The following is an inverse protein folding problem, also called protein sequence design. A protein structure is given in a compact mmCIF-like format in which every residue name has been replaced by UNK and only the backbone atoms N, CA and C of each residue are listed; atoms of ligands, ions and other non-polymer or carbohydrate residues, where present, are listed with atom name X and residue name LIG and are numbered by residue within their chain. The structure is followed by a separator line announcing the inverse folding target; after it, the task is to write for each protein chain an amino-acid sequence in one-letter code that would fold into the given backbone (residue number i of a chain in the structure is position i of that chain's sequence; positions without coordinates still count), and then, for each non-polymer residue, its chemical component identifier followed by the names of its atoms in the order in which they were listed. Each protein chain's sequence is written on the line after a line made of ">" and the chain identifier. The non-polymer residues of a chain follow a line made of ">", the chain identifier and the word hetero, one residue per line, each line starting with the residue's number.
data_IF_197238326105
#
_entry.id   IF_197238326105
#
_cell.length_a   1.000
_cell.length_b   1.000
_cell.length_c   1.000
_cell.angle_alpha   90.00
_cell.angle_beta   90.00
_cell.angle_gamma   90.00
#
_symmetry.space_group_name_H-M   'P 1'
#
loop_
_entity.id
_entity.type
_entity.pdbx_description
1 polymer ?
#
# COMPACT_ATOMS: atom_id res chain seq x y z
N UNK A 1 3.56 5.39 -30.24
CA UNK A 1 3.78 5.48 -31.41
C UNK A 1 2.91 4.92 -32.79
N UNK A 2 2.42 3.64 -32.50
CA UNK A 2 1.71 3.48 -33.77
C UNK A 2 0.56 4.56 -33.55
N UNK A 3 -0.55 4.99 -32.88
CA UNK A 3 -1.42 5.79 -32.80
C UNK A 3 -1.01 7.15 -33.39
N UNK A 4 -0.06 7.59 -33.23
CA UNK A 4 1.16 9.02 -33.78
C UNK A 4 1.17 8.86 -35.01
N UNK A 5 1.74 7.41 -35.46
CA UNK A 5 1.83 7.47 -37.22
C UNK A 5 0.77 7.11 -37.87
N UNK A 6 -0.44 6.40 -37.58
CA UNK A 6 -1.85 6.24 -37.83
C UNK A 6 -2.40 7.95 -38.17
N UNK A 7 -2.26 8.95 -36.90
CA UNK A 7 -2.90 10.22 -37.50
C UNK A 7 -1.96 10.90 -38.02
N UNK A 8 -0.94 10.86 -38.49
CA UNK A 8 0.06 11.66 -38.78
C UNK A 8 0.22 11.34 -40.43
N UNK A 9 -0.22 10.09 -40.81
CA UNK A 9 -0.77 9.57 -41.99
C UNK A 9 -1.96 10.29 -42.78
N UNK A 10 -3.06 10.42 -41.95
CA UNK A 10 -4.32 11.26 -42.64
C UNK A 10 -3.63 12.51 -43.34
N UNK A 11 -4.50 12.16 -44.29
CA UNK A 11 -4.50 13.65 -45.50
C UNK A 11 -4.91 14.92 -44.91
N UNK A 12 -4.08 16.21 -44.43
CA UNK A 12 -3.93 17.72 -43.99
C UNK A 12 -3.93 17.33 -42.78
N UNK A 13 -3.41 15.98 -41.63
CA UNK A 13 -3.41 16.26 -40.46
C UNK A 13 -2.03 16.57 -40.20
N UNK A 14 -1.43 17.51 -39.01
CA UNK A 14 -0.32 17.29 -38.72
C UNK A 14 -0.25 17.40 -37.26
N UNK A 15 0.45 16.70 -36.71
CA UNK A 15 0.70 16.00 -35.57
C UNK A 15 1.87 16.78 -35.11
N UNK A 16 1.82 17.93 -34.44
CA UNK A 16 3.03 18.86 -33.88
C UNK A 16 3.20 18.30 -32.36
N UNK A 17 2.83 17.40 -31.67
CA UNK A 17 3.03 17.23 -30.46
C UNK A 17 2.35 15.95 -29.98
N UNK A 18 3.03 15.20 -29.32
CA UNK A 18 2.04 14.34 -28.58
C UNK A 18 2.76 13.42 -27.62
N UNK A 19 1.98 14.14 -26.68
CA UNK A 19 1.75 14.05 -24.85
C UNK A 19 1.12 12.79 -24.65
N UNK A 20 1.82 11.66 -23.32
CA UNK A 20 1.15 10.69 -22.51
C UNK A 20 0.76 11.38 -21.34
N UNK A 21 -0.48 11.97 -20.99
CA UNK A 21 -0.66 12.41 -19.61
C UNK A 21 -0.05 11.68 -18.66
N UNK A 22 -0.05 10.77 -18.76
CA UNK A 22 -0.11 9.33 -17.15
C UNK A 22 1.91 9.49 -16.90
N UNK A 23 2.69 9.58 -18.30
CA UNK A 23 4.00 10.20 -18.58
C UNK A 23 4.43 11.86 -17.41
N UNK A 24 3.48 12.53 -18.47
CA UNK A 24 3.62 14.13 -17.60
C UNK A 24 2.99 14.12 -16.29
N UNK A 25 2.20 13.19 -15.74
CA UNK A 25 1.88 13.65 -14.50
C UNK A 25 2.74 12.72 -13.59
N UNK A 26 4.26 12.38 -14.18
CA UNK A 26 4.67 11.19 -13.21
C UNK A 26 6.20 12.01 -13.21
N UNK A 27 6.07 13.08 -14.16
CA UNK A 27 7.21 13.97 -14.24
C UNK A 27 7.72 14.70 -12.96
N UNK A 28 8.70 14.42 -12.16
CA UNK A 28 9.10 14.77 -10.48
C UNK A 28 8.71 14.21 -9.82
N UNK A 29 7.93 13.07 -9.79
CA UNK A 29 7.11 12.08 -8.98
C UNK A 29 5.34 12.67 -8.68
N UNK A 30 4.91 12.43 -7.64
CA UNK A 30 3.94 12.55 -7.17
C UNK A 30 3.62 12.72 -5.73
N UNK A 31 4.56 12.73 -4.91
CA UNK A 31 4.87 13.24 -3.46
C UNK A 31 5.53 13.84 -3.52
N UNK A 32 5.45 14.70 -2.21
CA UNK A 32 6.52 15.64 -1.49
C UNK A 32 5.88 16.16 0.07
N UNK A 33 7.25 16.40 0.61
CA UNK A 33 6.99 16.81 1.76
C UNK A 33 6.86 18.43 2.14
N UNK A 34 6.29 18.86 2.53
CA UNK A 34 5.55 20.33 2.74
C UNK A 34 5.94 20.76 4.81
N UNK A 35 6.88 21.99 4.81
CA UNK A 35 6.62 22.19 5.70
C UNK A 35 5.43 22.55 6.94
N UNK A 36 5.37 22.17 8.07
CA UNK A 36 3.82 22.20 8.99
C UNK A 36 4.13 23.76 10.02
N UNK A 37 5.80 24.25 9.84
CA UNK A 37 6.18 25.25 10.93
C UNK A 37 6.46 26.01 10.12
N UNK A 38 6.62 27.48 10.56
CA UNK A 38 6.70 28.74 9.31
C UNK A 38 8.15 28.76 10.60
N UNK A 39 9.53 29.34 9.37
CA UNK A 39 10.91 29.28 9.35
C UNK A 39 11.07 30.97 9.41
N UNK A 40 10.93 31.77 9.83
CA UNK A 40 10.78 33.50 9.19
C UNK A 40 11.73 33.97 10.26
N UNK A 41 12.14 33.66 11.27
CA UNK A 41 13.37 34.03 12.21
C UNK A 41 13.82 32.93 13.12
N UNK A 42 15.35 33.55 13.97
CA UNK A 42 15.69 32.80 14.36
C UNK A 42 14.56 31.84 15.93
N UNK A 43 14.05 32.40 16.14
CA UNK A 43 13.26 31.55 17.26
C UNK A 43 12.48 30.56 16.60
N UNK A 44 12.48 30.88 15.37
CA UNK A 44 10.95 29.92 14.54
C UNK A 44 12.52 28.72 14.24
N UNK A 45 13.37 28.90 13.93
CA UNK A 45 14.56 28.03 13.86
C UNK A 45 14.92 27.27 14.86
N UNK A 46 15.07 27.88 16.19
CA UNK A 46 15.36 27.15 17.84
C UNK A 46 14.12 26.39 18.10
N UNK A 47 12.80 26.59 17.59
CA UNK A 47 11.91 26.10 17.73
C UNK A 47 11.80 24.67 17.02
N UNK A 48 12.29 24.69 15.96
CA UNK A 48 11.47 23.49 14.89
C UNK A 48 13.30 22.72 14.67
N UNK A 49 14.31 23.30 15.46
CA UNK A 49 16.12 22.44 15.40
C UNK A 49 16.49 22.90 16.56
N UNK A 50 17.86 23.53 16.46
CA UNK A 50 18.57 23.52 17.59
C UNK A 50 18.15 25.07 18.10
N UNK A 51 18.87 25.24 19.23
CA UNK A 51 18.64 24.18 20.68
C UNK A 51 17.40 23.81 21.21
N UNK A 52 16.28 24.58 20.17
CA UNK A 52 14.96 24.91 21.35
C UNK A 52 14.34 22.92 21.08
N UNK A 53 14.56 22.14 19.92
CA UNK A 53 13.89 21.04 19.59
C UNK A 53 14.55 20.16 21.09
N UNK A 54 15.73 20.02 21.50
CA UNK A 54 16.63 19.13 22.37
C UNK A 54 15.34 19.09 23.69
N UNK A 55 14.36 19.75 23.95
CA UNK A 55 13.57 19.63 25.19
C UNK A 55 12.33 18.39 24.50
N UNK A 56 12.10 18.23 23.51
CA UNK A 56 11.40 17.59 22.59
C UNK A 56 11.52 16.00 22.54
N UNK A 57 13.27 16.04 22.56
CA UNK A 57 13.99 15.06 22.45
C UNK A 57 14.11 14.41 23.76
N UNK A 58 14.39 15.00 24.79
CA UNK A 58 14.26 14.65 26.31
C UNK A 58 13.03 14.13 26.66
N UNK A 59 11.65 14.78 26.44
CA UNK A 59 10.31 14.51 26.42
C UNK A 59 10.06 13.37 26.45
N UNK A 60 10.40 12.81 24.76
CA UNK A 60 10.09 11.50 24.02
C UNK A 60 11.37 10.35 24.47
N UNK A 61 12.19 10.81 24.89
CA UNK A 61 13.28 9.97 25.72
C UNK A 61 13.03 9.15 27.14
N UNK A 62 12.18 10.33 28.21
CA UNK A 62 11.45 10.11 29.20
C UNK A 62 10.13 9.53 29.00
N UNK A 63 9.02 9.34 27.92
CA UNK A 63 7.87 8.94 27.96
C UNK A 63 7.97 8.62 26.20
N UNK A 64 8.16 7.26 25.64
CA UNK A 64 8.33 7.33 24.40
C UNK A 64 7.05 7.36 23.85
N UNK A 65 6.13 6.91 24.26
CA UNK A 65 4.83 7.72 23.73
C UNK A 65 4.03 8.74 23.19
N UNK A 66 5.03 9.92 23.83
CA UNK A 66 5.27 11.01 22.82
C UNK A 66 5.60 10.83 21.80
N UNK A 67 6.35 9.96 21.27
CA UNK A 67 6.77 9.90 19.75
C UNK A 67 5.31 10.38 18.62
N UNK A 68 4.22 9.63 19.32
CA UNK A 68 2.93 9.67 18.63
C UNK A 68 2.33 10.98 18.39
N UNK A 69 2.42 11.62 19.65
CA UNK A 69 1.98 13.37 19.87
C UNK A 69 3.04 14.13 18.76
N UNK A 70 4.06 13.83 19.23
CA UNK A 70 5.32 15.27 18.95
C UNK A 70 6.11 15.10 17.73
N UNK A 71 5.70 14.32 16.93
CA UNK A 71 6.71 13.66 15.54
C UNK A 71 5.38 13.17 14.38
N UNK A 72 5.78 13.36 13.57
CA UNK A 72 5.37 12.62 11.98
C UNK A 72 4.59 11.43 12.09
N UNK A 73 4.88 10.21 13.43
CA UNK A 73 4.23 9.10 13.72
C UNK A 73 3.54 9.71 14.16
N UNK A 74 2.84 10.40 14.22
CA UNK A 74 1.27 10.05 14.76
C UNK A 74 -0.10 10.23 13.57
N UNK A 75 0.66 10.42 12.17
CA UNK A 75 -0.19 10.43 11.21
C UNK A 75 0.64 10.08 9.94
N UNK A 76 1.83 9.02 9.98
CA UNK A 76 2.49 8.79 8.77
C UNK A 76 2.73 6.85 8.90
N UNK A 77 2.23 6.70 7.26
CA UNK A 77 2.51 5.09 6.83
C UNK A 77 3.52 4.94 6.50
N UNK A 78 4.62 3.61 6.72
CA UNK A 78 5.14 3.49 5.27
C UNK A 78 4.52 2.05 4.41
N UNK A 79 4.67 3.20 3.30
CA UNK A 79 4.39 2.03 2.07
C UNK A 79 5.40 0.87 1.45
N UNK A 80 5.38 -0.17 2.08
CA UNK A 80 6.31 -0.60 1.55
C UNK A 80 6.50 -2.28 0.72
N UNK A 81 7.40 -2.00 -0.34
CA UNK A 81 7.13 -2.97 -1.37
C UNK A 81 8.88 -4.05 -1.46
N UNK A 82 8.77 -4.58 -2.28
CA UNK A 82 10.21 -5.24 -3.00
C UNK A 82 10.31 -5.76 -4.54
N UNK A 83 8.83 -4.77 -5.13
CA UNK A 83 8.19 -5.02 -6.34
C UNK A 83 7.93 -5.91 -6.49
N UNK A 84 7.44 -7.21 -6.20
CA UNK A 84 7.99 -8.24 -6.58
C UNK A 84 6.59 -9.46 -6.85
N UNK A 85 5.55 -8.52 -6.74
CA UNK A 85 4.03 -8.70 -7.41
C UNK A 85 2.83 -7.74 -7.78
N UNK A 86 3.75 -6.51 -8.73
CA UNK A 86 3.26 -5.91 -9.06
C UNK A 86 1.56 -5.68 -10.22
N UNK A 87 0.58 -5.47 -10.08
CA UNK A 87 -0.78 -6.01 -10.60
C UNK A 87 0.18 -5.85 -12.01
N UNK A 88 -0.62 -6.69 -12.69
CA UNK A 88 -0.14 -7.09 -14.32
C UNK A 88 1.32 -7.01 -15.09
N UNK A 89 2.05 -6.98 -14.31
CA UNK A 89 3.63 -6.92 -14.58
C UNK A 89 4.25 -8.00 -13.82
N UNK A 90 4.06 -8.29 -12.41
CA UNK A 90 4.53 -9.12 -11.62
C UNK A 90 5.66 -8.83 -11.17
N UNK A 91 7.29 -9.59 -11.37
CA UNK A 91 8.47 -9.06 -10.58
C UNK A 91 9.47 -8.27 -11.59
N UNK A 92 8.68 -6.88 -11.30
CA UNK A 92 9.93 -6.17 -11.82
C UNK A 92 10.62 -4.98 -11.16
N UNK A 93 10.74 -5.64 -10.13
CA UNK A 93 11.89 -4.86 -9.31
C UNK A 93 11.37 -3.35 -8.43
N UNK A 94 12.39 -3.41 -6.84
CA UNK A 94 11.88 -1.78 -6.35
C UNK A 94 11.72 -0.25 -7.20
N UNK A 95 12.77 0.03 -8.27
CA UNK A 95 12.76 0.76 -8.78
C UNK A 95 11.46 1.01 -9.36
N UNK A 96 11.29 0.08 -10.40
CA UNK A 96 10.09 -0.03 -11.13
C UNK A 96 8.46 0.04 -10.42
N UNK A 97 8.82 -0.43 -9.18
CA UNK A 97 7.68 -0.09 -7.95
C UNK A 97 7.08 0.83 -7.93
N UNK A 98 7.97 2.04 -7.42
CA UNK A 98 8.30 2.84 -6.82
C UNK A 98 6.77 4.32 -7.60
N UNK A 99 6.43 4.29 -8.75
CA UNK A 99 5.26 4.86 -9.42
C UNK A 99 4.19 4.26 -8.71
N UNK A 100 3.93 3.00 -8.89
CA UNK A 100 2.87 2.08 -8.02
C UNK A 100 2.95 2.42 -6.27
N UNK A 101 4.05 2.34 -5.67
CA UNK A 101 3.57 2.89 -4.50
C UNK A 101 3.42 4.41 -4.07
N UNK A 102 4.25 5.56 -4.75
CA UNK A 102 3.72 6.87 -4.63
C UNK A 102 2.35 6.94 -4.82
N UNK A 103 1.65 6.19 -5.37
CA UNK A 103 0.08 6.54 -6.24
C UNK A 103 -0.39 5.88 -4.96
N UNK A 104 -0.24 4.35 -4.51
CA UNK A 104 -0.64 4.15 -3.08
C UNK A 104 -0.84 5.13 -2.11
N UNK A 105 1.08 5.89 -1.95
CA UNK A 105 0.88 7.38 -1.12
C UNK A 105 -0.65 8.53 -1.11
N UNK A 106 -0.54 8.72 -2.18
CA UNK A 106 -1.52 9.66 -2.43
C UNK A 106 -3.35 9.27 -2.76
N UNK A 107 -3.19 8.02 -2.73
CA UNK A 107 -4.89 7.23 -2.18
C UNK A 107 -5.08 7.71 -0.74
N UNK A 108 -3.59 7.30 0.09
CA UNK A 108 -3.69 7.25 1.18
C UNK A 108 -3.53 8.87 2.14
N UNK A 109 -3.02 9.80 1.26
CA UNK A 109 -3.33 10.81 1.48
C UNK A 109 -4.97 11.84 1.32
N UNK A 110 -5.33 11.47 0.35
CA UNK A 110 -6.82 11.92 -0.41
C UNK A 110 -7.83 11.14 0.00
N UNK A 111 -7.85 10.13 0.49
CA UNK A 111 -9.35 9.38 0.98
C UNK A 111 -9.27 9.34 2.57
N UNK A 112 -7.99 9.15 3.28
CA UNK A 112 -7.50 8.90 4.48
C UNK A 112 -6.94 10.08 5.64
N UNK A 113 -6.71 10.64 4.46
CA UNK A 113 -5.74 11.85 5.29
C UNK A 113 -4.59 11.40 6.03
N UNK A 114 -3.90 10.48 5.60
CA UNK A 114 -2.98 10.06 5.86
C UNK A 114 -1.83 10.42 4.95
N UNK A 115 -0.61 10.73 5.97
CA UNK A 115 0.95 10.88 5.15
C UNK A 115 1.23 9.36 4.94
N UNK A 116 1.69 9.17 3.88
CA UNK A 116 2.36 8.27 3.56
C UNK A 116 3.76 8.70 2.49
N UNK A 117 4.53 7.55 2.84
CA UNK A 117 5.95 7.50 2.09
C UNK A 117 6.56 6.15 1.96
N UNK A 118 6.54 5.75 0.25
CA UNK A 118 7.05 4.85 -0.49
C UNK A 118 8.48 4.34 0.45
N UNK A 119 8.51 2.83 0.38
CA UNK A 119 9.67 2.19 1.04
C UNK A 119 10.20 1.47 -0.04
N UNK A 120 10.81 1.44 -0.86
CA UNK A 120 10.95 0.22 -1.72
C UNK A 120 12.62 -0.59 -1.18
N UNK A 121 12.19 -1.99 -1.29
CA UNK A 121 13.38 -2.48 -0.83
C UNK A 121 13.78 -3.61 -1.95
N UNK A 122 15.78 -3.17 -2.14
CA UNK A 122 16.46 -4.08 -2.94
C UNK A 122 16.75 -5.35 -2.40
N UNK A 123 15.19 -6.07 -2.00
CA UNK A 123 16.17 -7.72 -1.31
C UNK A 123 14.71 -8.13 -1.49
N UNK A 124 14.75 -9.45 -1.74
CA UNK A 124 13.28 -10.84 -1.86
C UNK A 124 13.90 -11.62 -0.74
N UNK A 125 15.11 -11.71 0.30
CA UNK A 125 14.89 -12.57 1.34
C UNK A 125 13.91 -12.03 2.45
N UNK A 126 12.81 -12.69 3.16
CA UNK A 126 12.23 -12.60 4.14
C UNK A 126 12.38 -12.20 5.43
N UNK A 127 14.04 -12.64 5.95
CA UNK A 127 14.35 -12.01 7.07
C UNK A 127 15.08 -10.75 6.97
N UNK A 128 15.17 -10.78 5.87
CA UNK A 128 16.28 -8.93 5.59
C UNK A 128 15.18 -7.79 5.30
N UNK A 129 13.91 -8.47 4.85
CA UNK A 129 12.68 -7.35 4.32
C UNK A 129 11.84 -7.23 6.16
N UNK A 130 11.22 -7.87 7.25
CA UNK A 130 11.32 -7.99 8.62
C UNK A 130 12.50 -7.20 9.22
N UNK A 131 13.56 -7.41 9.29
CA UNK A 131 14.50 -6.46 9.95
C UNK A 131 14.86 -5.12 9.39
N UNK A 132 14.60 -5.15 7.92
CA UNK A 132 14.43 -3.24 7.46
C UNK A 132 13.39 -3.05 8.69
N UNK A 133 11.90 -3.29 8.58
CA UNK A 133 11.28 -2.58 8.25
C UNK A 133 10.67 -2.55 9.95
N UNK A 134 11.11 -3.43 10.28
CA UNK A 134 11.56 -3.54 12.53
C UNK A 134 12.44 -1.97 12.33
N UNK A 135 13.63 -2.07 11.49
CA UNK A 135 14.46 -0.69 12.43
C UNK A 135 14.41 0.36 11.98
N UNK A 136 13.00 0.64 10.58
CA UNK A 136 12.89 1.95 10.11
C UNK A 136 11.17 2.06 11.04
N UNK A 137 10.91 1.11 11.95
CA UNK A 137 9.05 1.16 12.32
C UNK A 137 9.13 2.20 13.17
N UNK A 138 9.92 2.92 13.73
CA UNK A 138 10.15 4.04 15.16
C UNK A 138 9.76 5.21 14.61
N UNK A 139 10.07 5.66 12.96
CA UNK A 139 9.27 6.98 12.40
C UNK A 139 8.06 6.82 11.86
N UNK A 140 7.52 5.41 12.17
CA UNK A 140 5.85 5.33 11.39
C UNK A 140 4.98 5.31 12.31
N UNK A 141 3.83 5.85 12.04
CA UNK A 141 2.58 5.20 13.29
C UNK A 141 1.60 3.62 12.39
N UNK A 142 2.18 3.37 11.17
CA UNK A 142 1.48 2.05 11.03
C UNK A 142 2.71 1.69 9.42
N UNK A 143 2.78 0.49 8.67
CA UNK A 143 3.07 -0.09 7.85
C UNK A 143 1.82 -0.54 6.70
N UNK A 144 2.06 -0.29 5.59
CA UNK A 144 1.52 -0.80 4.47
C UNK A 144 2.30 -1.68 3.70
N UNK A 145 2.19 -3.23 3.94
CA UNK A 145 2.86 -3.80 2.76
C UNK A 145 2.17 -3.98 1.50
N UNK A 146 3.00 -3.58 0.80
CA UNK A 146 2.36 -3.71 -0.87
C UNK A 146 3.08 -4.42 -1.75
N UNK A 147 2.60 -5.13 -2.87
CA UNK A 147 3.59 -5.56 -4.30
C UNK A 147 4.37 -6.82 -3.69
N UNK A 148 4.23 -7.60 -2.77
CA UNK A 148 5.03 -8.53 -2.06
C UNK A 148 4.57 -9.65 -2.76
N UNK A 149 4.95 -10.33 -3.24
CA UNK A 149 4.59 -11.82 -3.88
C UNK A 149 4.56 -12.81 -2.81
N UNK A 150 3.44 -13.52 -2.94
CA UNK A 150 2.66 -15.31 -2.72
C UNK A 150 3.75 -16.00 -2.64
N UNK A 151 4.71 -16.76 -1.68
CA UNK A 151 3.71 -16.68 -0.35
C UNK A 151 4.44 -16.15 0.64
N UNK A 152 5.55 -15.35 0.46
CA UNK A 152 6.52 -14.54 1.54
C UNK A 152 5.71 -13.61 2.09
N UNK A 153 4.79 -12.83 1.57
CA UNK A 153 4.16 -11.87 1.90
C UNK A 153 3.25 -12.23 3.42
N UNK A 154 2.72 -13.32 3.21
CA UNK A 154 1.55 -14.08 4.45
C UNK A 154 2.92 -13.99 5.54
N UNK A 155 4.16 -14.59 5.60
CA UNK A 155 5.03 -14.94 6.50
C UNK A 155 5.52 -13.17 7.32
N UNK A 156 5.89 -12.32 6.36
CA UNK A 156 6.57 -11.03 6.04
C UNK A 156 5.38 -10.45 7.35
N UNK A 157 4.04 -10.60 7.03
CA UNK A 157 2.84 -9.73 7.78
C UNK A 157 2.46 -10.42 8.96
N UNK A 158 2.42 -11.94 9.12
CA UNK A 158 2.03 -12.38 10.25
C UNK A 158 3.60 -12.04 11.39
N UNK A 159 4.91 -11.69 10.92
CA UNK A 159 5.59 -11.73 12.03
C UNK A 159 5.48 -10.46 12.35
N UNK A 160 5.29 -9.57 11.33
CA UNK A 160 5.27 -8.01 11.73
C UNK A 160 4.36 -7.69 12.60
N UNK A 161 3.45 -8.42 12.24
CA UNK A 161 1.80 -7.94 13.07
C UNK A 161 2.09 -8.31 14.79
N UNK A 162 2.98 -9.49 14.95
CA UNK A 162 3.19 -9.81 15.95
C UNK A 162 4.57 -9.22 16.66
N UNK A 163 5.12 -8.57 16.37
CA UNK A 163 6.90 -8.29 16.69
C UNK A 163 6.49 -6.70 16.91
N UNK A 164 5.67 -6.16 16.45
CA UNK A 164 5.35 -4.66 16.30
C UNK A 164 4.41 -4.42 16.71
N UNK A 165 4.30 -2.93 17.79
CA UNK A 165 3.18 -2.16 18.22
C UNK A 165 2.34 -1.36 17.66
N UNK A 166 2.86 -0.99 16.43
CA UNK A 166 2.01 -0.37 15.58
C UNK A 166 1.18 -1.21 14.36
N UNK A 167 0.05 -0.64 13.65
CA UNK A 167 0.12 -1.22 13.00
C UNK A 167 0.05 -2.14 11.54
N UNK A 168 0.19 -3.38 11.17
CA UNK A 168 1.12 -3.93 9.76
C UNK A 168 -0.37 -4.32 8.93
N UNK A 169 -0.26 -4.11 8.09
CA UNK A 169 -1.14 -4.28 6.92
C UNK A 169 -1.00 -4.65 5.48
N UNK A 170 -1.15 -5.83 4.73
CA UNK A 170 -0.59 -6.44 3.52
C UNK A 170 -2.16 -6.02 2.23
N UNK A 171 -2.04 -4.39 1.89
CA UNK A 171 -3.27 -4.33 1.13
C UNK A 171 -3.78 -5.36 -0.04
N UNK A 172 -2.81 -6.39 -0.48
CA UNK A 172 -3.05 -7.56 -1.41
C UNK A 172 -4.17 -8.23 -1.29
N UNK A 173 -3.86 -8.51 0.15
CA UNK A 173 -4.46 -9.35 0.58
C UNK A 173 -5.55 -9.08 1.62
N UNK A 174 -6.05 -7.74 2.46
CA UNK A 174 -6.77 -7.59 2.97
C UNK A 174 -7.53 -6.45 2.46
N UNK A 175 -7.17 -5.46 1.76
CA UNK A 175 -7.75 -4.58 1.05
C UNK A 175 -8.59 -5.67 0.05
N UNK A 176 -8.13 -5.92 -0.85
CA UNK A 176 -9.09 -6.35 -1.76
C UNK A 176 -10.16 -7.57 -1.08
N UNK A 177 -9.34 -8.20 0.03
CA UNK A 177 -10.97 -8.80 0.42
C UNK A 177 -12.07 -8.39 1.41
N UNK A 178 -11.68 -7.01 1.78
CA UNK A 178 -13.11 -6.33 2.55
C UNK A 178 -13.75 -5.54 0.87
N UNK A 179 -13.30 -5.26 0.05
CA UNK A 179 -13.88 -5.04 -1.29
C UNK A 179 -14.88 -5.77 -1.74
N UNK A 180 -14.50 -6.88 -1.90
CA UNK A 180 -15.30 -7.99 -2.21
C UNK A 180 -16.13 -8.52 -1.68
N UNK A 181 -15.65 -8.29 -0.22
CA UNK A 181 -17.46 -8.72 0.73
C UNK A 181 -18.13 -7.82 0.68
N UNK A 182 -17.73 -6.71 0.72
CA UNK A 182 -18.43 -5.07 0.66
C UNK A 182 -19.43 -5.70 -0.15
N UNK A 183 -19.14 -5.24 -1.62
CA UNK A 183 -19.67 -5.98 -2.81
C UNK A 183 -20.79 -6.97 -2.82
N UNK A 184 -20.66 -8.10 -2.52
CA UNK A 184 -20.88 -9.34 -2.02
C UNK A 184 -22.08 -9.02 -1.11
N UNK A 185 -21.83 -8.60 0.18
CA UNK A 185 -22.67 -8.23 1.24
C UNK A 185 -24.30 -7.17 0.35
N UNK A 186 -23.54 -6.88 -0.71
CA UNK A 186 -24.68 -6.06 -0.85
C UNK A 186 -25.43 -6.06 -2.39
N UNK A 187 -24.45 -7.02 -3.22
CA UNK A 187 -25.14 -8.31 -4.11
C UNK A 187 -26.33 -8.99 -3.67
N UNK A 188 -25.61 -9.59 -2.32
CA UNK A 188 -26.88 -10.65 -1.65
C UNK A 188 -27.93 -9.93 -1.83
N UNK A 189 -28.13 -8.93 -1.19
CA UNK A 189 -29.53 -8.14 -0.34
C UNK A 189 -29.76 -7.46 -1.67
N UNK A 190 -29.86 -7.14 -2.64
CA UNK A 190 -30.24 -7.34 -4.10
C UNK A 190 -30.77 -8.60 -4.83
N UNK A 191 -30.01 -9.76 -4.73
CA UNK A 191 -31.15 -10.99 -4.90
C UNK A 191 -31.44 -11.54 -3.83
N UNK A 192 -31.93 -11.04 -3.15
CA UNK A 192 -32.45 -11.76 -1.71
C UNK A 192 -32.37 -13.07 -1.07
N UNK A 193 -30.89 -13.04 -1.37
CA UNK A 193 -29.90 -14.18 -0.62
C UNK A 193 -29.31 -14.18 0.48
N UNK A 194 -29.15 -14.96 1.05
CA UNK A 194 -28.38 -15.47 2.21
C UNK A 194 -26.86 -15.77 2.06
N UNK A 195 -25.58 -15.29 2.65
CA UNK A 195 -24.30 -15.97 2.57
C UNK A 195 -24.15 -17.32 2.86
N UNK A 196 -24.42 -17.92 3.52
CA UNK A 196 -24.98 -19.15 4.02
C UNK A 196 -25.50 -20.23 2.82
N UNK A 197 -26.50 -19.68 2.38
CA UNK A 197 -27.09 -20.22 0.74
C UNK A 197 -26.49 -20.13 -0.91
N UNK A 198 -25.35 -19.04 -1.01
CA UNK A 198 -24.78 -19.46 -2.03
C UNK A 198 -23.67 -20.22 -2.23
N UNK A 199 -23.58 -20.66 -3.65
CA UNK A 199 -22.06 -21.60 -3.96
C UNK A 199 -21.40 -20.39 -4.52
N UNK A 200 -19.62 -20.02 -3.88
CA UNK A 200 -19.16 -19.16 -4.08
C UNK A 200 -17.78 -20.01 -4.90
N UNK A 201 -17.54 -19.13 -6.00
CA UNK A 201 -16.04 -19.99 -6.76
C UNK A 201 -15.17 -18.63 -6.63
N UNK A 202 -14.08 -18.98 -6.82
CA UNK A 202 -13.07 -17.79 -6.56
C UNK A 202 -12.02 -17.99 -7.58
N UNK A 203 -11.78 -17.80 -8.48
CA UNK A 203 -10.81 -18.27 -9.50
C UNK A 203 -9.17 -17.47 -9.25
N UNK A 204 -8.26 -17.60 -8.89
CA UNK A 204 -7.04 -17.60 -8.61
C UNK A 204 -6.93 -17.45 -6.79
N UNK A 205 -6.47 -18.14 -6.28
CA UNK A 205 -5.62 -18.42 -4.89
C UNK A 205 -4.36 -17.95 -4.46
N UNK A 206 -3.99 -16.90 -4.55
CA UNK A 206 -2.86 -15.87 -4.74
C UNK A 206 -3.34 -15.15 -2.95
N UNK A 207 -2.11 -14.45 -2.82
CA UNK A 207 -2.63 -13.94 -1.85
C UNK A 207 -3.98 -12.85 -1.60
N UNK A 208 -4.93 -12.57 -2.37
CA UNK A 208 -5.89 -11.65 -2.21
C UNK A 208 -7.47 -13.18 -2.33
N UNK A 209 -6.77 -14.01 -3.46
CA UNK A 209 -7.62 -15.11 -2.89
C UNK A 209 -8.12 -15.86 -1.80
N UNK A 210 -6.97 -16.34 -0.90
CA UNK A 210 -6.81 -16.44 -0.01
C UNK A 210 -7.35 -15.90 0.98
N UNK A 211 -6.89 -14.79 1.26
CA UNK A 211 -7.74 -13.61 1.98
C UNK A 211 -9.31 -13.47 1.61
N UNK A 212 -9.72 -13.34 0.43
CA UNK A 212 -11.24 -13.64 0.41
C UNK A 212 -11.64 -14.88 1.07
N UNK A 213 -11.06 -15.57 0.60
CA UNK A 213 -11.95 -17.09 0.98
C UNK A 213 -11.63 -17.23 2.70
N UNK A 214 -10.97 -16.61 3.24
CA UNK A 214 -10.83 -16.78 4.72
C UNK A 214 -11.93 -15.45 5.83
N UNK A 215 -12.27 -14.32 4.59
CA UNK A 215 -12.95 -13.26 5.28
C UNK A 215 -14.43 -14.12 4.38
N UNK A 216 -14.44 -15.04 3.73
CA UNK A 216 -16.24 -15.20 3.31
C UNK A 216 -16.48 -16.33 4.15
N UNK A 217 -15.84 -16.99 4.58
CA UNK A 217 -15.72 -18.07 5.90
C UNK A 217 -16.36 -17.61 6.76
N UNK A 218 -15.08 -16.48 7.58
CA UNK A 218 -15.39 -15.77 8.50
C UNK A 218 -17.07 -15.09 8.62
N UNK A 219 -17.46 -14.79 7.44
CA UNK A 219 -19.00 -14.11 7.33
C UNK A 219 -19.89 -15.19 7.73
N UNK A 220 -19.81 -16.70 7.27
CA UNK A 220 -21.00 -17.58 7.82
C UNK A 220 -21.08 -18.08 5.70
N UNK A 221 -20.20 -17.94 5.28
CA UNK A 221 -20.18 -18.68 3.43
C UNK A 221 -19.61 -20.23 3.98
N UNK A 222 -20.74 -21.01 3.49
CA UNK A 222 -20.38 -22.31 3.71
C UNK A 222 -20.07 -23.58 2.69
N UNK A 223 -20.25 -22.90 0.95
CA UNK A 223 -19.69 -23.30 -0.10
C UNK A 223 -18.89 -22.77 -1.11
N UNK A 224 -17.48 -22.57 -0.35
CA UNK A 224 -16.79 -22.30 -1.24
C UNK A 224 -15.25 -22.88 -1.73
N UNK A 225 -15.38 -22.89 -3.54
CA UNK A 225 -14.22 -23.43 -4.45
C UNK A 225 -13.68 -22.44 -4.65
N UNK A 226 -12.36 -23.05 -4.16
CA UNK A 226 -11.24 -22.48 -4.80
C UNK A 226 -10.53 -22.54 -6.01
N UNK A 227 -10.21 -22.00 -6.88
CA UNK A 227 -9.30 -22.38 -8.10
C UNK A 227 -8.41 -21.98 -8.19
N UNK A 228 -6.92 -22.69 -8.27
CA UNK A 228 -5.62 -22.41 -8.76
C UNK A 228 -5.12 -22.70 -10.34
N UNK A 229 -3.82 -22.38 -10.85
CA UNK A 229 -3.76 -22.96 -12.14
C UNK A 229 -3.96 -24.26 -12.35
N UNK A 230 -3.81 -24.99 -11.85
CA UNK A 230 -4.37 -26.43 -12.32
C UNK A 230 -5.80 -26.84 -11.83
N UNK A 231 -6.34 -26.46 -11.71
CA UNK A 231 -8.37 -26.38 -11.14
C UNK A 231 -8.34 -25.82 -10.18
N UNK A 232 -9.58 -27.07 -9.26
CA UNK A 232 -10.56 -26.31 -7.90
C UNK A 232 -9.43 -27.46 -7.48
N UNK A 233 -9.14 -26.52 -6.10
CA UNK A 233 -8.35 -27.29 -4.87
C UNK A 233 -9.02 -28.05 -4.13
N UNK A 234 -8.69 -29.36 -4.13
CA UNK A 234 -9.08 -30.21 -2.99
C UNK A 234 -8.59 -30.08 -1.43
N UNK A 235 -10.02 -29.92 -0.87
CA UNK A 235 -9.73 -29.76 0.98
C UNK A 235 -9.26 -31.03 1.07
#
# INVERSE_FOLDING_TARGET
>A
REVRDAIAALPGVIADSVADQTFMSHIGGKVEIHSKVPLRNRDDLSRAYTPGVARVCTAIHDMPQKAHLLTMKANTVAVVSDGTAVLGLGDIGPEAALPVMEGKAVLFKEFGGVDAWPVVLDTKDTEEIISIVKAIAPAYGGINLEDISAPRCFEIEERLRSELDIPVFHDDQHGTAIVVLSALINALKIVGKKIEDVRIVVSGVGAAGNAIIRLLLAQGARDIIGCGRDGALSG
#
